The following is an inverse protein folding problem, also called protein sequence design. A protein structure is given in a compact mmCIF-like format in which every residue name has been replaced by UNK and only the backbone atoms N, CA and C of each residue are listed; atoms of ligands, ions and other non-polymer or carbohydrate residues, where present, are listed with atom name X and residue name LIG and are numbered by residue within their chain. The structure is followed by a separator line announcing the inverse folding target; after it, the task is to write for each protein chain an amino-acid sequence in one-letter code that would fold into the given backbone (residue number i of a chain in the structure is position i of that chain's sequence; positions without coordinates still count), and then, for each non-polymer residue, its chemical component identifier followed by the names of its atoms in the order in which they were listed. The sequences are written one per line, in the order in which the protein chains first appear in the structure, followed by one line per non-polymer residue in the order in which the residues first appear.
data_IF_085514418679
#
_entry.id   IF_085514418679
#
_cell.length_a   1.000
_cell.length_b   1.000
_cell.length_c   1.000
_cell.angle_alpha   90.00
_cell.angle_beta   90.00
_cell.angle_gamma   90.00
#
_symmetry.space_group_name_H-M   'P 1'
#
loop_
_entity.id
_entity.type
_entity.pdbx_description
1 polymer ?
#
# COMPACT_ATOMS: atom_id res chain seq x y z
N UNK A 1 -1.88 9.72 -36.11
CA UNK A 1 -1.62 10.41 -35.97
C UNK A 1 -1.78 10.14 -35.62
N UNK A 2 -1.63 9.96 -34.99
CA UNK A 2 -2.20 9.57 -34.97
C UNK A 2 -2.44 9.60 -34.22
N UNK A 3 -1.96 9.52 -34.21
CA UNK A 3 -2.27 9.96 -33.74
C UNK A 3 -1.77 10.16 -33.32
N UNK A 4 -2.11 9.72 -32.83
CA UNK A 4 -2.34 9.96 -32.60
C UNK A 4 -2.11 9.82 -31.84
N UNK A 5 -2.02 10.01 -32.02
CA UNK A 5 -2.13 9.96 -31.29
C UNK A 5 -2.20 9.54 -31.04
N UNK A 6 -2.17 9.19 -30.56
CA UNK A 6 -2.05 9.67 -30.12
C UNK A 6 -2.17 9.23 -30.00
N UNK A 7 -1.49 9.80 -29.64
CA UNK A 7 -1.31 9.97 -28.90
C UNK A 7 -1.50 9.74 -28.29
N UNK A 8 -1.34 9.89 -28.31
CA UNK A 8 -1.04 10.40 -27.84
C UNK A 8 -0.63 9.43 -27.35
N UNK A 9 -0.87 9.48 -27.46
CA UNK A 9 -0.48 9.78 -27.08
C UNK A 9 0.34 9.47 -26.06
N UNK A 10 0.58 9.54 -26.19
CA UNK A 10 1.33 9.91 -25.91
C UNK A 10 1.64 9.66 -26.36
N UNK A 11 2.27 9.73 -25.87
CA UNK A 11 2.47 10.44 -26.00
C UNK A 11 3.37 10.39 -25.38
N UNK A 12 3.13 11.28 -25.63
CA UNK A 12 3.79 11.25 -25.18
C UNK A 12 4.64 11.78 -24.58
N UNK A 13 4.78 11.31 -23.85
CA UNK A 13 5.16 12.14 -24.01
C UNK A 13 5.27 12.13 -23.12
N UNK A 14 6.40 12.59 -23.28
CA UNK A 14 6.42 12.26 -22.67
C UNK A 14 6.99 12.23 -21.88
N UNK A 15 7.24 12.47 -21.65
CA UNK A 15 7.76 12.77 -21.14
C UNK A 15 7.81 13.09 -20.50
N UNK A 16 7.79 13.24 -20.45
CA UNK A 16 7.98 13.83 -19.56
C UNK A 16 6.67 14.03 -18.62
N UNK A 17 5.99 13.94 -19.10
CA UNK A 17 4.58 13.83 -18.80
C UNK A 17 4.35 12.63 -17.49
N UNK A 18 5.89 12.56 -17.11
CA UNK A 18 6.16 11.48 -16.25
C UNK A 18 4.95 12.05 -14.80
N UNK A 19 5.31 13.38 -14.42
CA UNK A 19 4.80 13.87 -13.48
C UNK A 19 3.13 13.63 -13.11
N UNK A 20 2.38 13.72 -14.35
CA UNK A 20 1.15 13.53 -14.11
C UNK A 20 0.55 12.44 -14.23
N UNK A 21 1.58 11.32 -14.73
CA UNK A 21 0.63 9.98 -14.82
C UNK A 21 1.25 9.57 -12.77
N UNK A 22 2.05 10.66 -11.92
CA UNK A 22 1.68 9.75 -10.66
C UNK A 22 1.09 10.27 -9.85
N UNK A 23 -0.20 10.67 -10.55
CA UNK A 23 -1.59 11.10 -9.48
C UNK A 23 -2.69 9.43 -9.56
N UNK A 24 -3.05 9.40 -8.04
CA UNK A 24 -4.09 8.05 -7.78
C UNK A 24 -4.58 7.82 -8.74
N UNK A 25 -5.14 6.59 -9.61
CA UNK A 25 -6.05 6.28 -10.10
C UNK A 25 -6.50 4.73 -9.65
N UNK A 26 -7.46 4.14 -10.29
CA UNK A 26 -7.74 2.61 -10.19
C UNK A 26 -6.42 1.55 -10.75
N UNK A 27 -5.94 2.08 -11.71
CA UNK A 27 -4.43 1.52 -11.97
C UNK A 27 -3.23 1.82 -11.15
N UNK A 28 -3.32 2.76 -11.19
CA UNK A 28 -1.80 2.99 -10.08
C UNK A 28 -1.97 2.45 -8.72
N UNK A 29 -3.24 2.69 -8.29
CA UNK A 29 -3.12 1.54 -6.84
C UNK A 29 -3.07 0.30 -7.26
N UNK A 30 -3.93 -0.10 -8.50
CA UNK A 30 -3.94 -1.78 -8.64
C UNK A 30 -1.80 -2.00 -8.61
N UNK A 31 -1.24 -1.62 -9.49
CA UNK A 31 -0.22 -1.28 -9.17
C UNK A 31 0.43 -1.41 -7.95
N UNK A 32 0.37 -0.37 -7.08
CA UNK A 32 0.99 -0.39 -5.80
C UNK A 32 0.60 -1.26 -4.78
N UNK A 33 -0.89 -1.58 -4.85
CA UNK A 33 -1.19 -3.07 -4.00
C UNK A 33 -0.44 -4.44 -4.63
N UNK A 34 -0.32 -4.72 -6.07
CA UNK A 34 0.11 -6.01 -6.80
C UNK A 34 1.69 -5.81 -5.89
N UNK A 35 2.14 -4.46 -6.81
CA UNK A 35 3.93 -4.56 -5.99
C UNK A 35 3.97 -4.90 -4.75
N UNK A 36 3.37 -4.29 -3.69
CA UNK A 36 3.25 -4.41 -2.31
C UNK A 36 3.56 -5.59 -1.61
N UNK A 37 2.39 -6.34 -2.45
CA UNK A 37 2.28 -7.63 -1.91
C UNK A 37 3.13 -8.76 -2.70
N UNK A 38 3.24 -8.32 -4.05
CA UNK A 38 4.86 -8.99 -4.40
C UNK A 38 5.76 -9.48 -3.36
N UNK A 39 6.58 -7.90 -2.91
CA UNK A 39 7.70 -8.13 -2.32
C UNK A 39 7.14 -8.66 -0.89
N UNK A 40 5.68 -8.36 -0.36
CA UNK A 40 5.71 -9.49 1.06
C UNK A 40 5.68 -10.64 0.94
N UNK A 41 5.09 -10.90 -0.22
CA UNK A 41 5.55 -12.71 -0.57
C UNK A 41 6.61 -13.42 -0.72
N UNK A 42 7.89 -12.33 -1.17
CA UNK A 42 8.62 -12.47 -1.24
C UNK A 42 9.58 -12.70 -0.24
N UNK A 43 9.17 -12.13 0.58
CA UNK A 43 9.98 -11.28 1.62
C UNK A 43 10.25 -13.17 3.15
N UNK A 44 11.41 -13.09 3.53
CA UNK A 44 11.35 -14.28 4.05
C UNK A 44 10.56 -14.43 4.99
N UNK A 45 10.38 -13.25 5.89
CA UNK A 45 9.81 -12.95 7.41
C UNK A 45 8.25 -12.82 6.96
N UNK A 46 8.25 -11.97 6.30
CA UNK A 46 6.37 -11.91 6.01
C UNK A 46 5.67 -12.56 5.21
N UNK A 47 6.80 -13.07 4.20
CA UNK A 47 5.84 -14.26 3.56
C UNK A 47 5.14 -15.51 4.01
N UNK A 48 5.71 -16.39 4.41
CA UNK A 48 5.11 -16.96 5.60
C UNK A 48 4.12 -16.50 6.41
N UNK A 49 3.79 -15.22 7.01
CA UNK A 49 2.65 -15.14 8.00
C UNK A 49 1.60 -14.90 7.11
N UNK A 50 1.72 -14.16 6.01
CA UNK A 50 0.91 -14.10 4.97
C UNK A 50 0.45 -15.09 4.14
N UNK A 51 1.12 -16.16 4.13
CA UNK A 51 0.75 -17.20 2.99
C UNK A 51 0.07 -18.01 4.19
N UNK A 52 -0.07 -18.27 5.65
CA UNK A 52 -0.74 -19.15 6.27
C UNK A 52 -1.56 -18.96 6.12
N UNK A 53 -2.19 -17.19 6.36
CA UNK A 53 -3.60 -16.93 6.49
C UNK A 53 -4.41 -16.35 5.27
N UNK A 54 -3.48 -16.70 4.22
CA UNK A 54 -4.25 -16.19 2.90
C UNK A 54 -4.60 -17.29 2.03
N UNK A 55 -3.59 -18.46 1.76
CA UNK A 55 -3.64 -19.34 1.14
C UNK A 55 -3.89 -19.42 -0.18
N UNK A 56 -4.89 -19.92 -0.55
CA UNK A 56 -5.43 -19.38 -2.08
C UNK A 56 -6.55 -18.22 -2.02
N UNK A 57 -6.89 -17.55 -1.05
CA UNK A 57 -7.40 -16.53 -1.29
C UNK A 57 -6.29 -14.89 -1.28
N UNK A 58 -5.28 -14.99 -1.97
CA UNK A 58 -4.81 -14.34 -2.84
C UNK A 58 -5.45 -12.73 -3.39
N UNK A 59 -5.74 -13.46 -4.32
CA UNK A 59 -7.23 -12.75 -5.53
C UNK A 59 -7.92 -11.91 -4.96
N UNK A 60 -8.36 -12.68 -3.96
CA UNK A 60 -9.58 -12.02 -3.18
C UNK A 60 -9.42 -10.99 -2.28
N UNK A 61 -7.94 -11.03 -1.47
CA UNK A 61 -7.37 -9.71 -0.66
C UNK A 61 -7.21 -8.80 -1.39
N UNK A 62 -6.32 -9.10 -2.67
CA UNK A 62 -5.66 -7.98 -3.44
C UNK A 62 -7.00 -7.40 -4.19
N UNK A 63 -8.15 -7.83 -4.39
CA UNK A 63 -9.29 -7.31 -4.68
C UNK A 63 -9.99 -6.02 -3.58
N UNK A 64 -9.68 -6.56 -2.42
CA UNK A 64 -10.09 -5.61 -1.48
C UNK A 64 -9.28 -4.59 -1.09
N UNK A 65 -7.73 -5.04 -1.02
CA UNK A 65 -6.86 -3.93 -0.91
C UNK A 65 -7.08 -2.85 -1.43
N UNK A 66 -7.39 -3.19 -2.66
CA UNK A 66 -7.08 -2.08 -4.22
C UNK A 66 -8.78 -1.04 -3.99
N UNK A 67 -9.44 -1.76 -3.29
CA UNK A 67 -10.89 -1.28 -2.51
C UNK A 67 -10.21 -0.53 -1.64
N UNK A 68 -9.99 -0.82 -0.71
CA UNK A 68 -9.64 -0.14 0.07
C UNK A 68 -8.83 0.79 0.42
N UNK A 69 -7.67 1.04 -0.69
CA UNK A 69 -6.94 2.07 -0.90
C UNK A 69 -7.58 2.91 -1.80
N UNK A 70 -8.24 2.77 -2.67
CA UNK A 70 -8.91 3.50 -3.77
C UNK A 70 -10.00 4.39 -2.85
N UNK A 71 -10.66 3.69 -1.42
CA UNK A 71 -11.29 4.78 -0.92
C UNK A 71 -10.50 5.87 -0.37
N UNK A 72 -9.54 5.40 0.07
CA UNK A 72 -8.32 6.33 0.94
C UNK A 72 -7.69 7.49 -0.03
N UNK A 73 -7.72 6.95 -1.42
CA UNK A 73 -7.10 7.75 -2.05
C UNK A 73 -8.08 8.86 -2.87
N UNK A 74 -8.98 8.41 -3.23
CA UNK A 74 -9.56 8.68 -4.44
C UNK A 74 -10.97 9.20 -3.78
N UNK A 75 -11.35 9.16 -2.52
CA UNK A 75 -13.14 9.25 -2.05
C UNK A 75 -13.32 8.46 -1.97
N UNK A 76 -13.30 7.42 -2.87
CA UNK A 76 -14.69 6.47 -3.20
C UNK A 76 -15.06 5.68 -1.86
N UNK A 77 -16.39 5.08 -2.25
CA UNK A 77 -16.86 4.03 -0.99
C UNK A 77 -16.93 2.77 -0.94
N UNK A 78 -15.54 1.82 -1.76
CA UNK A 78 -15.80 1.02 -1.83
C UNK A 78 -15.39 0.09 -1.45
N UNK A 79 -14.90 0.27 -0.22
CA UNK A 79 -14.23 -0.40 1.24
C UNK A 79 -15.43 -0.11 2.13
N UNK A 80 -15.78 -1.32 2.78
CA UNK A 80 -16.31 -1.28 4.10
C UNK A 80 -16.01 -2.49 5.30
N UNK A 81 -14.74 -3.43 4.71
CA UNK A 81 -14.21 -4.40 5.75
C UNK A 81 -13.99 -3.76 6.75
N UNK A 82 -13.27 -4.67 7.83
CA UNK A 82 -13.04 -4.85 9.55
C UNK A 82 -10.92 -4.71 8.80
N UNK A 83 -10.69 -3.82 9.04
CA UNK A 83 -8.87 -4.11 8.70
C UNK A 83 -8.39 -4.73 9.84
N UNK A 84 -9.07 -3.58 10.82
CA UNK A 84 -8.26 -4.24 11.87
C UNK A 84 -8.35 -5.36 12.68
N UNK A 85 -9.75 -5.97 12.59
CA UNK A 85 -9.92 -7.73 12.79
C UNK A 85 -9.33 -8.48 12.11
N UNK A 86 -9.42 -8.30 10.82
CA UNK A 86 -8.54 -9.08 9.66
C UNK A 86 -7.07 -9.30 10.43
N UNK A 87 -6.68 -8.20 10.61
CA UNK A 87 -4.88 -8.25 10.88
C UNK A 87 -4.55 -8.83 12.11
N UNK A 88 -5.85 -8.60 12.94
CA UNK A 88 -5.33 -9.17 13.96
C UNK A 88 -5.72 -10.49 14.50
N UNK A 89 -6.20 -11.28 12.98
CA UNK A 89 -5.98 -12.66 13.44
C UNK A 89 -4.74 -13.54 12.86
N UNK A 90 -3.85 -12.53 12.45
CA UNK A 90 -2.22 -13.29 11.56
C UNK A 90 -1.92 -13.48 12.71
N UNK A 91 -1.17 -14.84 12.55
CA UNK A 91 -0.39 -15.69 13.84
C UNK A 91 1.21 -15.40 13.68
N UNK A 92 2.14 -15.31 14.30
CA UNK A 92 3.18 -15.26 14.52
C UNK A 92 4.22 -13.91 13.86
N UNK A 93 3.27 -12.75 14.15
CA UNK A 93 3.63 -11.38 14.06
C UNK A 93 4.33 -11.09 14.99
N UNK A 94 5.84 -10.37 14.87
CA UNK A 94 6.71 -10.00 15.73
C UNK A 94 6.96 -8.23 15.21
N UNK A 95 7.71 -7.61 16.15
CA UNK A 95 8.00 -6.20 15.40
C UNK A 95 8.69 -5.83 14.80
N UNK A 96 9.61 -6.86 14.28
CA UNK A 96 10.41 -6.23 13.47
C UNK A 96 9.26 -6.85 11.88
N UNK A 97 7.98 -7.70 11.68
CA UNK A 97 7.59 -8.09 10.48
C UNK A 97 6.69 -6.27 10.35
N UNK A 98 6.08 -5.23 11.28
CA UNK A 98 5.30 -4.48 11.15
C UNK A 98 6.48 -2.92 10.42
N UNK A 99 8.47 -3.73 10.83
CA UNK A 99 8.94 -2.52 10.26
C UNK A 99 9.11 -2.64 8.65
N UNK A 100 9.43 -3.96 8.70
CA UNK A 100 9.52 -4.33 7.60
C UNK A 100 8.41 -3.83 5.93
N UNK A 101 6.95 -4.10 6.75
CA UNK A 101 5.99 -4.13 6.17
C UNK A 101 5.52 -2.23 5.86
N UNK A 102 5.95 -2.20 6.82
CA UNK A 102 6.03 -0.21 6.83
C UNK A 102 7.19 0.02 5.68
N UNK A 103 8.02 -0.34 5.93
CA UNK A 103 9.28 0.36 5.18
C UNK A 103 8.90 -0.32 3.37
N UNK A 104 8.32 -1.54 3.09
CA UNK A 104 7.84 -1.59 1.55
C UNK A 104 7.25 -1.19 1.01
N UNK A 105 6.08 -0.42 2.24
CA UNK A 105 5.31 0.40 1.37
C UNK A 105 5.58 1.69 1.36
N UNK A 106 6.47 2.07 1.99
CA UNK A 106 6.81 3.29 1.66
C UNK A 106 7.59 3.34 -0.02
N UNK A 107 8.64 2.23 0.11
CA UNK A 107 9.42 2.03 -1.19
C UNK A 107 8.69 2.47 -2.02
N UNK A 108 7.05 1.48 -2.09
CA UNK A 108 6.49 1.17 -3.31
C UNK A 108 5.38 2.52 -3.73
N UNK A 109 5.05 3.35 -2.41
CA UNK A 109 4.47 4.44 -2.71
C UNK A 109 5.42 6.15 -3.15
N UNK A 110 6.74 5.73 -2.99
CA UNK A 110 7.65 6.97 -3.07
C UNK A 110 7.51 6.32 -4.50
N UNK A 111 7.72 5.26 -5.01
CA UNK A 111 8.53 4.64 -6.72
C UNK A 111 7.40 5.05 -7.77
N UNK A 112 6.10 5.40 -7.25
CA UNK A 112 4.87 5.17 -7.73
C UNK A 112 4.35 6.15 -8.10
N UNK A 113 4.00 7.65 -6.55
CA UNK A 113 3.44 8.49 -6.70
C UNK A 113 3.85 10.16 -6.46
N UNK A 114 3.21 10.90 -6.94
CA UNK A 114 3.85 12.08 -6.51
C UNK A 114 4.14 12.31 -4.89
N UNK A 115 5.22 13.25 -4.38
CA UNK A 115 5.54 13.16 -2.72
C UNK A 115 4.58 13.36 -1.67
N UNK A 116 3.45 14.05 -2.08
CA UNK A 116 2.03 14.57 -1.36
C UNK A 116 1.33 13.11 -1.29
N UNK A 117 1.13 12.80 -2.61
CA UNK A 117 0.05 11.66 -2.49
C UNK A 117 0.53 10.06 -2.08
N UNK A 118 2.25 10.09 -1.54
CA UNK A 118 2.80 8.85 -1.38
C UNK A 118 2.98 9.24 0.25
N UNK A 119 3.04 10.55 0.50
CA UNK A 119 3.00 10.78 1.76
C UNK A 119 1.53 10.66 2.69
N UNK A 120 0.55 10.94 1.83
CA UNK A 120 -1.20 10.57 2.18
C UNK A 120 -0.86 9.02 2.43
N UNK A 121 -0.71 8.57 1.73
CA UNK A 121 -0.91 6.72 1.56
C UNK A 121 -0.33 6.52 2.76
N UNK A 122 1.09 7.07 2.58
CA UNK A 122 2.11 6.53 4.17
C UNK A 122 1.59 6.55 5.43
N UNK A 123 0.91 7.92 5.80
CA UNK A 123 -0.03 8.81 6.90
C UNK A 123 -0.73 7.82 7.38
N UNK A 124 -1.83 7.50 6.51
CA UNK A 124 -2.80 6.22 6.48
C UNK A 124 -1.79 5.09 6.93
N UNK A 125 -1.35 4.03 6.37
CA UNK A 125 -0.53 2.71 6.89
C UNK A 125 -0.02 3.19 7.84
N UNK A 126 0.84 4.14 8.46
CA UNK A 126 1.70 4.35 9.43
C UNK A 126 0.74 4.19 10.33
N UNK A 127 -0.81 4.90 10.67
CA UNK A 127 -1.74 5.05 11.31
C UNK A 127 -2.40 3.52 11.79
N UNK A 128 -2.39 2.56 10.43
CA UNK A 128 -2.97 1.35 10.50
C UNK A 128 -2.15 0.19 11.30
N UNK A 129 -0.43 0.65 11.05
CA UNK A 129 0.15 -0.11 11.51
C UNK A 129 0.49 0.22 13.48
N UNK A 130 0.29 1.60 13.77
CA UNK A 130 0.86 2.09 14.84
C UNK A 130 -0.51 0.90 15.47
N UNK A 131 -1.98 1.07 15.16
CA UNK A 131 -3.02 0.63 16.01
C UNK A 131 -2.81 -0.87 15.95
N UNK A 132 -2.67 -1.75 15.12
CA UNK A 132 -2.57 -2.96 15.26
C UNK A 132 -1.12 -3.22 15.89
N UNK A 133 -0.27 -2.66 16.06
CA UNK A 133 1.19 -2.86 17.03
C UNK A 133 0.34 -3.01 18.22
N UNK A 134 -0.01 -2.04 18.69
CA UNK A 134 -0.61 -1.71 19.98
C UNK A 134 -1.29 -2.81 20.55
N UNK A 135 -2.11 -3.30 19.58
CA UNK A 135 -3.25 -4.59 19.88
C UNK A 135 -2.65 -6.04 19.80
N UNK A 136 -1.33 -5.98 19.13
CA UNK A 136 -0.39 -6.73 19.41
C UNK A 136 0.09 -7.07 20.45
N UNK A 137 1.34 -5.76 20.93
CA UNK A 137 2.13 -5.79 21.70
C UNK A 137 1.83 -4.89 22.98
N UNK A 138 0.60 -4.24 22.93
CA UNK A 138 0.11 -3.46 24.25
C UNK A 138 0.78 -2.27 24.14
N UNK A 139 2.36 -2.24 23.66
CA UNK A 139 3.15 -0.91 23.46
C UNK A 139 3.00 0.02 22.18
N UNK A 140 3.24 1.17 22.07
CA UNK A 140 4.07 1.90 20.98
C UNK A 140 5.06 1.50 19.92
N UNK A 141 4.73 1.54 18.69
CA UNK A 141 5.94 1.11 17.86
C UNK A 141 7.24 1.77 17.93
N UNK A 142 8.41 1.46 17.77
CA UNK A 142 9.78 1.81 17.72
C UNK A 142 10.30 1.90 16.22
N UNK A 143 9.45 1.53 15.38
CA UNK A 143 9.99 1.68 13.85
C UNK A 143 10.17 3.25 13.48
N UNK A 144 10.44 3.35 12.26
CA UNK A 144 10.09 4.57 11.85
C UNK A 144 8.83 5.10 11.28
N UNK A 145 8.91 6.21 11.98
CA UNK A 145 7.62 6.78 10.83
C UNK A 145 7.62 8.03 10.88
N UNK A 146 7.35 8.61 9.44
CA UNK A 146 7.49 9.74 9.04
C UNK A 146 6.22 10.77 9.47
N UNK A 147 4.74 9.93 9.53
CA UNK A 147 3.99 10.97 10.24
C UNK A 147 4.37 11.36 11.56
N UNK A 148 5.05 10.95 12.31
CA UNK A 148 5.45 11.33 13.67
C UNK A 148 5.94 12.87 13.62
N UNK A 149 7.08 12.47 12.94
CA UNK A 149 7.75 13.64 12.89
C UNK A 149 7.16 15.18 11.81
N UNK A 150 6.35 14.55 11.19
CA UNK A 150 5.57 15.46 10.25
C UNK A 150 4.22 16.26 11.11
N UNK A 151 3.96 15.47 11.90
CA UNK A 151 2.95 16.32 13.21
C UNK A 151 3.83 17.18 14.48
#
# INVERSE_FOLDING_TARGET
MLMQLNEKSSAALPVSGAGTSRLPSIESLTELVHSFYADVRADPQLGPIFEAALHDRWQAHLVRMVDFWSTVALGDKRFGGNVHGKHMALQGVTPAHFATWVRLWGKHTDRLFEPEVARKLQIVAHGIARTLFQGYFGKRPVFADRTVTEV
#
